data_IF_527899813765
#
_entry.id   IF_527899813765
#
_cell.length_a   1.000
_cell.length_b   1.000
_cell.length_c   1.000
_cell.angle_alpha   90.00
_cell.angle_beta   90.00
_cell.angle_gamma   90.00
#
_symmetry.space_group_name_H-M   'P 1'
#
loop_
_entity.id
_entity.type
_entity.pdbx_description
1 polymer ?
#
# COMPACT_ATOMS: atom_id res chain seq x y z
N UNK A 1 -12.76 3.59 -8.55
CA UNK A 1 -10.68 3.27 -7.70
C UNK A 1 -10.44 3.51 -9.57
N UNK A 2 -9.29 3.64 -9.41
CA UNK A 2 -8.57 4.23 -10.81
C UNK A 2 -7.81 3.02 -11.03
N UNK A 3 -7.80 2.43 -11.97
CA UNK A 3 -6.98 0.93 -12.55
C UNK A 3 -6.13 1.33 -13.97
N UNK A 4 -6.57 2.11 -14.63
CA UNK A 4 -6.10 1.65 -16.02
C UNK A 4 -5.64 3.04 -16.26
N UNK A 5 -4.76 3.93 -15.20
CA UNK A 5 -3.85 4.92 -15.36
C UNK A 5 -1.97 4.77 -15.38
N UNK A 6 -1.59 5.66 -15.28
CA UNK A 6 -0.38 5.27 -15.15
C UNK A 6 0.15 5.35 -13.93
N UNK A 7 1.27 4.22 -14.20
CA UNK A 7 2.03 3.68 -12.51
C UNK A 7 2.43 5.21 -11.36
N UNK A 8 1.97 5.02 -10.21
CA UNK A 8 1.72 5.74 -9.48
C UNK A 8 0.72 6.54 -9.31
N UNK A 9 -0.44 6.68 -10.16
CA UNK A 9 -1.29 7.09 -10.27
C UNK A 9 -2.74 6.64 -9.74
N UNK A 10 -2.41 4.69 -10.08
CA UNK A 10 -3.48 4.29 -9.69
C UNK A 10 -3.73 3.78 -8.16
N UNK A 11 -5.04 3.29 -7.74
CA UNK A 11 -5.44 2.84 -6.35
C UNK A 11 -4.93 1.31 -6.27
N UNK A 12 -4.10 0.92 -7.39
CA UNK A 12 -3.41 -0.20 -6.76
C UNK A 12 -1.97 -0.09 -6.51
N UNK A 13 -1.31 1.13 -7.07
CA UNK A 13 -0.03 1.37 -6.57
C UNK A 13 -0.10 1.55 -5.21
N UNK A 14 1.14 1.46 -4.62
CA UNK A 14 1.76 2.14 -3.39
C UNK A 14 2.30 3.46 -3.48
N UNK A 15 1.20 4.13 -2.80
CA UNK A 15 1.32 5.67 -3.34
C UNK A 15 1.68 5.99 -1.28
N UNK A 16 2.54 6.79 -1.20
CA UNK A 16 2.85 7.90 0.15
C UNK A 16 3.52 8.70 -0.02
N UNK A 17 3.39 9.94 0.81
CA UNK A 17 2.04 9.59 1.70
C UNK A 17 0.87 9.72 1.20
N UNK A 18 -0.46 9.63 1.71
CA UNK A 18 -1.57 9.42 1.29
C UNK A 18 -2.44 11.35 0.89
N UNK A 19 -2.75 11.34 0.23
CA UNK A 19 -4.38 12.74 0.26
C UNK A 19 -5.49 12.44 0.07
N UNK A 20 -6.37 14.10 0.32
CA UNK A 20 -7.52 13.72 -0.06
C UNK A 20 -8.19 12.52 -1.23
N UNK A 21 -7.39 13.31 -2.43
CA UNK A 21 -7.65 12.42 -3.80
C UNK A 21 -6.89 11.01 -3.97
N UNK A 22 -5.76 10.60 -3.25
CA UNK A 22 -5.17 9.43 -3.49
C UNK A 22 -5.12 8.96 -2.14
N UNK A 23 -5.34 7.66 -2.00
CA UNK A 23 -4.55 6.54 -1.11
C UNK A 23 -3.78 5.28 -1.86
N UNK A 24 -2.54 4.83 -1.33
CA UNK A 24 -1.68 3.75 -1.11
C UNK A 24 -2.17 2.66 -0.98
N UNK A 25 -2.40 1.67 -1.65
CA UNK A 25 -2.58 0.12 -1.72
C UNK A 25 -2.75 -0.66 -0.17
N UNK A 26 -1.69 -0.11 0.17
CA UNK A 26 -0.92 -0.74 1.72
C UNK A 26 -1.95 0.02 2.57
N UNK A 27 -2.26 1.01 2.69
CA UNK A 27 -3.32 1.59 3.85
C UNK A 27 -5.12 1.30 3.39
N UNK A 28 -5.53 0.86 2.00
CA UNK A 28 -6.59 0.28 2.11
C UNK A 28 -6.63 -0.79 2.39
N UNK A 29 -5.53 -2.06 2.07
CA UNK A 29 -5.60 -3.51 2.80
C UNK A 29 -5.67 -3.38 4.07
N UNK A 30 -4.63 -2.19 4.80
CA UNK A 30 -4.65 -2.27 6.27
C UNK A 30 -6.14 -1.90 7.07
N UNK A 31 -6.82 -0.55 6.19
CA UNK A 31 -7.85 -0.43 6.96
C UNK A 31 -8.86 -1.53 6.98
N UNK A 32 -9.22 -2.14 6.02
CA UNK A 32 -10.16 -3.77 6.11
C UNK A 32 -9.73 -4.68 7.01
N UNK A 33 -8.44 -5.04 7.15
CA UNK A 33 -7.28 -5.80 8.49
C UNK A 33 -7.71 -5.48 10.10
N UNK A 34 -7.81 -4.02 9.55
CA UNK A 34 -7.98 -3.12 10.85
C UNK A 34 -9.88 -3.86 11.22
N UNK A 35 -10.66 -3.62 10.22
CA UNK A 35 -11.78 -3.59 10.27
C UNK A 35 -12.12 -5.31 10.32
N UNK A 36 -11.66 -6.67 10.38
CA UNK A 36 -11.46 -7.48 10.71
C UNK A 36 -12.12 -8.13 9.27
N UNK A 37 -11.88 -7.70 8.51
CA UNK A 37 -12.37 -8.16 6.99
C UNK A 37 -10.58 -8.73 6.21
N UNK A 38 -9.80 -8.49 6.96
CA UNK A 38 -8.23 -9.46 6.51
C UNK A 38 -8.19 -10.40 5.58
N UNK A 39 -8.94 -11.27 6.60
CA UNK A 39 -9.18 -13.05 5.56
C UNK A 39 -10.43 -12.91 4.97
N UNK A 40 -11.22 -12.06 4.21
CA UNK A 40 -12.55 -11.97 3.37
C UNK A 40 -11.72 -12.51 2.05
N UNK A 41 -12.32 -13.06 1.49
CA UNK A 41 -11.70 -13.76 -0.01
C UNK A 41 -11.92 -12.82 -1.23
N UNK A 42 -13.02 -11.50 -0.78
CA UNK A 42 -12.79 -10.35 -1.78
C UNK A 42 -11.83 -9.50 -1.67
N UNK A 43 -11.02 -9.78 -0.54
CA UNK A 43 -9.91 -8.80 -0.17
C UNK A 43 -8.35 -9.53 -1.05
N UNK A 44 -8.53 -10.67 -1.22
CA UNK A 44 -7.71 -11.09 -2.18
C UNK A 44 -6.88 -10.71 -2.94
N UNK A 45 -7.49 -10.35 -3.52
CA UNK A 45 -6.82 -9.44 -5.19
C UNK A 45 -5.80 -8.36 -4.68
N UNK A 46 -6.46 -7.79 -3.47
CA UNK A 46 -5.58 -6.72 -3.17
C UNK A 46 -4.38 -6.85 -2.22
N UNK A 47 -4.63 -7.99 -1.77
CA UNK A 47 -3.30 -8.98 -1.22
C UNK A 47 -2.28 -9.33 -2.28
N UNK A 48 -2.88 -10.02 -3.24
CA UNK A 48 -1.76 -10.73 -4.12
C UNK A 48 -1.00 -9.27 -4.90
N UNK A 49 -1.71 -8.07 -5.22
CA UNK A 49 -0.99 -6.60 -5.81
C UNK A 49 -0.43 -6.44 -4.50
N UNK A 50 -0.24 -6.44 -3.33
CA UNK A 50 0.69 -5.91 -2.16
C UNK A 50 1.79 -6.99 -2.45
N UNK A 51 1.72 -7.93 -2.14
CA UNK A 51 2.23 -9.13 -1.95
C UNK A 51 3.77 -9.14 -3.26
N UNK A 52 2.98 -8.49 -4.34
CA UNK A 52 3.85 -8.70 -5.50
C UNK A 52 4.74 -7.16 -5.83
N UNK A 53 4.64 -6.55 -4.83
CA UNK A 53 5.51 -5.22 -4.26
C UNK A 53 6.29 -5.90 -2.91
N UNK A 54 6.18 -6.93 -2.28
CA UNK A 54 7.43 -6.62 -1.34
C UNK A 54 8.68 -7.58 -2.23
N UNK A 55 9.42 -6.74 -1.75
CA UNK A 55 11.25 -7.38 -2.04
C UNK A 55 11.40 -8.73 -1.48
N UNK A 56 12.62 -9.33 -1.85
CA UNK A 56 13.35 -10.22 -1.21
C UNK A 56 13.70 -10.35 0.66
N UNK A 57 13.38 -8.68 0.97
CA UNK A 57 14.34 -8.22 2.17
C UNK A 57 12.99 -8.13 3.01
N UNK A 58 11.57 -8.12 2.68
CA UNK A 58 10.78 -8.02 3.37
C UNK A 58 9.95 -6.83 3.21
N UNK A 59 10.77 -5.55 2.56
CA UNK A 59 10.06 -4.51 2.28
C UNK A 59 9.30 -3.94 0.90
N UNK A 60 8.63 -2.79 0.96
CA UNK A 60 7.76 -2.76 -0.06
C UNK A 60 8.35 -1.13 -0.49
N UNK A 61 8.15 -1.95 -2.21
CA UNK A 61 8.49 -0.35 -3.38
C UNK A 61 7.51 0.47 -3.20
N UNK A 62 7.71 1.42 -3.27
CA UNK A 62 7.23 2.89 -3.38
C UNK A 62 6.85 3.06 -4.98
N UNK A 63 5.57 3.07 -5.40
CA UNK A 63 5.38 2.89 -6.85
C UNK A 63 4.88 4.45 -7.14
N UNK A 64 4.55 4.97 -6.21
CA UNK A 64 4.37 6.52 -6.19
C UNK A 64 4.42 7.28 -5.22
N UNK A 65 4.81 9.10 -5.30
CA UNK A 65 4.50 10.10 -4.30
C UNK A 65 4.23 11.26 -4.86
N UNK A 66 3.66 12.26 -4.33
CA UNK A 66 3.81 13.71 -4.29
C UNK A 66 4.81 14.33 -5.43
N UNK A 67 4.45 14.90 -6.35
CA UNK A 67 5.18 15.66 -6.46
C UNK A 67 6.15 16.64 -5.59
N UNK A 68 5.09 17.84 -4.78
CA UNK A 68 5.22 18.55 -3.68
C UNK A 68 5.02 17.35 -1.98
N UNK A 69 5.98 16.93 -1.92
CA UNK A 69 5.38 16.12 -0.29
C UNK A 69 5.60 17.22 0.42
N UNK A 70 4.65 17.06 1.47
CA UNK A 70 4.48 17.52 2.66
C UNK A 70 5.00 16.66 3.88
N UNK A 71 5.50 15.75 3.23
CA UNK A 71 6.86 14.79 4.21
C UNK A 71 7.66 14.85 3.54
N UNK A 72 9.15 14.69 4.52
CA UNK A 72 10.57 13.82 3.91
C UNK A 72 9.95 12.72 2.75
N UNK A 73 10.31 13.77 1.15
CA UNK A 73 10.25 12.95 0.32
C UNK A 73 10.77 11.35 -0.12
N UNK A 74 10.21 10.13 0.23
CA UNK A 74 10.84 9.42 -0.39
C UNK A 74 10.89 8.77 -1.97
N UNK A 75 11.92 7.91 -2.26
CA UNK A 75 12.01 7.58 -3.52
C UNK A 75 11.75 7.03 -4.37
N UNK A 76 10.81 6.97 -5.55
CA UNK A 76 10.32 5.99 -6.44
C UNK A 76 10.83 4.94 -6.72
N UNK A 77 10.05 3.36 -6.70
CA UNK A 77 11.20 2.41 -7.10
C UNK A 77 11.98 2.29 -6.20
N UNK A 78 12.08 2.30 -4.75
CA UNK A 78 12.91 2.12 -4.04
C UNK A 78 12.15 1.78 -2.72
N UNK A 79 12.52 0.92 -1.33
CA UNK A 79 11.69 0.80 -0.51
C UNK A 79 11.35 1.55 0.38
N UNK A 80 9.97 2.29 0.50
CA UNK A 80 9.39 2.82 1.42
C UNK A 80 9.10 2.41 2.52
N UNK A 81 9.62 2.88 3.51
CA UNK A 81 9.31 2.90 5.18
C UNK A 81 8.02 2.96 5.41
N UNK A 82 7.27 3.78 5.33
CA UNK A 82 5.75 3.68 5.53
C UNK A 82 4.93 2.97 4.70
N UNK A 83 4.95 2.43 3.27
CA UNK A 83 4.41 1.61 2.57
C UNK A 83 4.74 -0.47 3.21
N UNK A 84 5.71 -0.33 3.84
CA UNK A 84 6.56 -1.16 4.54
C UNK A 84 5.50 -1.00 6.03
N UNK A 85 5.91 -0.34 6.26
CA UNK A 85 4.75 -0.16 7.96
C UNK A 85 3.60 -0.74 7.92
N UNK A 86 3.05 0.09 6.71
CA UNK A 86 1.48 -0.42 6.64
C UNK A 86 1.23 -1.34 6.57
N UNK A 87 1.83 -2.17 5.50
CA UNK A 87 1.95 -3.73 4.73
C UNK A 87 2.25 -4.80 6.17
N UNK A 88 2.80 -4.31 6.73
CA UNK A 88 3.43 -5.38 8.07
C UNK A 88 2.26 -5.03 8.88
N UNK A 89 1.63 -4.02 9.22
CA UNK A 89 0.64 -3.33 10.49
C UNK A 89 -0.88 -4.21 9.71
N UNK A 90 -0.95 -4.12 8.44
CA UNK A 90 -2.30 -4.96 8.02
C UNK A 90 -2.27 -6.85 7.81
N UNK A 91 -0.34 -7.38 7.65
CA UNK A 91 -0.25 -8.64 7.99
C UNK A 91 -0.69 -8.62 9.78
N UNK A 92 -0.33 -8.10 10.40
CA UNK A 92 -0.10 -8.66 11.82
C UNK A 92 -1.87 -8.46 12.32
N UNK A 93 -2.96 -7.14 11.84
CA UNK A 93 -4.03 -7.46 12.24
C UNK A 93 -4.84 -8.58 11.37
N UNK A 94 -4.59 -8.69 10.24
CA UNK A 94 -4.90 -9.93 9.30
C UNK A 94 -4.60 -11.29 10.22
N UNK A 95 -3.53 -11.54 10.79
CA UNK A 95 -3.75 -12.69 11.90
C UNK A 95 -4.26 -12.52 13.22
N UNK A 96 -4.47 -11.71 13.42
CA UNK A 96 -5.55 -10.93 15.06
C UNK A 96 -6.82 -11.62 14.97
N UNK A 97 -7.60 -11.89 13.63
CA UNK A 97 -8.45 -12.09 13.61
C UNK A 97 -9.07 -12.75 12.93
#
# INVERSE_FOLDING_TARGET
>A
MILNAREGWRTIDTFYPFEVMRVGLQNIVESFCALGYGNDPRLQKAWDILNSKKTSVGKFLLNGTLTKSYLPKERVGKPSKWVTFYALLAEKEKDII
#
